data_IF_312133075175
#
_entry.id   IF_312133075175
#
_cell.length_a   1.000
_cell.length_b   1.000
_cell.length_c   1.000
_cell.angle_alpha   90.00
_cell.angle_beta   90.00
_cell.angle_gamma   90.00
#
_symmetry.space_group_name_H-M   'P 1'
#
loop_
_entity.id
_entity.type
_entity.pdbx_description
1 polymer ?
#
# COMPACT_ATOMS: atom_id res chain seq x y z
N UNK A 1 -0.74 -19.62 -19.94
CA UNK A 1 0.46 -19.68 -18.77
C UNK A 1 0.58 -18.33 -18.11
N UNK A 2 -0.71 -17.81 -17.80
CA UNK A 2 -0.89 -16.47 -16.78
C UNK A 2 -0.89 -16.92 -15.21
N UNK A 3 -1.05 -18.05 -15.00
CA UNK A 3 -1.53 -18.45 -13.84
C UNK A 3 -0.76 -18.93 -13.11
N UNK A 4 0.75 -19.16 -13.36
CA UNK A 4 1.24 -19.73 -12.94
C UNK A 4 2.66 -18.36 -11.79
N UNK A 5 1.59 -16.96 -11.74
CA UNK A 5 2.29 -15.79 -11.21
C UNK A 5 1.34 -15.71 -9.72
N UNK A 6 0.61 -16.10 -9.90
CA UNK A 6 -0.58 -15.26 -8.87
C UNK A 6 -0.27 -15.91 -7.65
N UNK A 7 0.46 -15.57 -6.61
CA UNK A 7 0.67 -15.40 -5.18
C UNK A 7 -0.39 -15.87 -3.93
N UNK A 8 -1.96 -16.20 -4.20
CA UNK A 8 -3.18 -16.21 -3.96
C UNK A 8 -3.75 -17.34 -4.75
N UNK A 9 -4.55 -18.40 -4.57
CA UNK A 9 -5.37 -19.24 -5.13
C UNK A 9 -6.57 -18.45 -5.77
N UNK A 10 -6.72 -18.48 -7.07
CA UNK A 10 -8.22 -17.71 -7.47
C UNK A 10 -8.85 -17.52 -7.28
N UNK A 11 -9.41 -18.74 -6.70
CA UNK A 11 -10.78 -18.25 -5.78
C UNK A 11 -10.61 -17.46 -4.13
N UNK A 12 -9.55 -17.41 -3.80
CA UNK A 12 -9.26 -16.54 -2.78
C UNK A 12 -9.05 -15.26 -3.43
N UNK A 13 -8.48 -14.91 -4.88
CA UNK A 13 -8.79 -13.55 -5.07
C UNK A 13 -9.78 -12.85 -5.69
N UNK A 14 -10.22 -11.53 -4.21
CA UNK A 14 -11.37 -10.79 -4.24
C UNK A 14 -11.08 -9.81 -5.61
N UNK A 15 -12.48 -9.36 -6.09
CA UNK A 15 -12.18 -8.14 -7.63
C UNK A 15 -13.15 -7.13 -7.23
N UNK A 16 -12.55 -6.10 -6.46
CA UNK A 16 -13.48 -5.08 -6.16
C UNK A 16 -14.73 -4.37 -7.30
N UNK A 17 -15.76 -4.24 -7.49
CA UNK A 17 -16.59 -3.45 -8.27
C UNK A 17 -16.13 -2.01 -8.44
N UNK A 18 -16.68 -1.28 -8.92
CA UNK A 18 -16.26 0.31 -8.78
C UNK A 18 -16.60 1.39 -7.84
N UNK A 19 -17.58 0.74 -7.56
CA UNK A 19 -18.19 1.68 -5.63
C UNK A 19 -17.48 1.34 -4.74
N UNK A 20 -17.28 0.16 -4.84
CA UNK A 20 -16.69 -0.64 -4.00
C UNK A 20 -15.07 -0.43 -3.20
N UNK A 21 -14.40 0.13 -4.74
CA UNK A 21 -13.02 0.95 -4.89
C UNK A 21 -13.38 1.98 -4.19
N UNK A 22 -14.47 3.20 -4.64
CA UNK A 22 -14.47 4.30 -4.32
C UNK A 22 -14.74 4.18 -2.72
N UNK A 23 -15.90 3.52 -2.49
CA UNK A 23 -16.12 3.71 -1.04
C UNK A 23 -14.79 3.02 -0.16
N UNK A 24 -13.81 2.54 -0.59
CA UNK A 24 -12.50 2.46 0.29
C UNK A 24 -11.83 3.27 0.60
N UNK A 25 -11.75 3.92 -1.04
CA UNK A 25 -10.85 5.18 -1.20
C UNK A 25 -11.48 6.17 -0.15
N UNK A 26 -12.79 6.83 -0.54
CA UNK A 26 -13.40 7.74 0.22
C UNK A 26 -13.19 7.83 1.62
N UNK A 27 -13.49 6.56 2.44
CA UNK A 27 -13.39 6.02 3.81
C UNK A 27 -11.89 6.46 4.20
N UNK A 28 -10.51 5.65 3.11
CA UNK A 28 -9.22 6.79 3.92
C UNK A 28 -9.05 7.61 3.97
N UNK A 29 -9.54 8.52 2.91
CA UNK A 29 -9.52 10.46 2.63
C UNK A 29 -10.01 10.56 4.07
N UNK A 30 -11.77 10.33 4.26
CA UNK A 30 -11.90 10.58 5.38
C UNK A 30 -11.53 10.41 6.96
N UNK A 31 -10.71 9.34 7.05
CA UNK A 31 -10.41 9.14 8.08
C UNK A 31 -8.52 9.75 8.50
N UNK A 32 -8.32 10.14 6.99
CA UNK A 32 -6.93 11.16 6.74
C UNK A 32 -7.29 12.47 7.30
N UNK A 33 -8.40 13.36 7.12
CA UNK A 33 -8.97 14.26 7.16
C UNK A 33 -9.20 14.54 8.69
N UNK A 34 -9.62 13.44 9.29
CA UNK A 34 -10.00 13.54 11.01
C UNK A 34 -8.80 13.26 11.68
N UNK A 35 -7.70 12.33 11.16
CA UNK A 35 -7.02 11.84 11.79
C UNK A 35 -6.30 13.10 12.47
N UNK A 36 -5.54 14.18 11.55
CA UNK A 36 -5.54 15.47 12.01
C UNK A 36 -3.84 15.46 12.29
N UNK A 37 -3.32 14.57 11.29
CA UNK A 37 -1.70 14.02 11.60
C UNK A 37 -0.61 15.09 11.23
N UNK A 38 0.12 16.07 12.09
CA UNK A 38 1.36 16.77 11.20
C UNK A 38 2.50 15.94 10.06
N UNK A 39 1.87 14.97 10.84
CA UNK A 39 2.56 13.71 9.55
C UNK A 39 2.15 13.93 8.02
N UNK A 40 3.17 14.05 7.01
CA UNK A 40 2.71 13.71 5.14
C UNK A 40 1.67 12.53 5.11
N UNK A 41 0.94 12.05 4.48
CA UNK A 41 0.21 11.04 4.12
C UNK A 41 -0.01 11.47 2.40
N UNK A 42 -0.87 9.84 2.34
CA UNK A 42 -1.28 9.96 0.69
C UNK A 42 -2.55 8.63 1.44
N UNK A 43 -3.30 8.62 0.99
CA UNK A 43 -3.89 7.22 0.22
C UNK A 43 -3.69 6.79 -0.86
N UNK A 44 -3.86 5.80 -1.27
CA UNK A 44 -3.38 4.40 -2.36
C UNK A 44 -4.37 3.51 -2.29
N UNK A 45 -5.01 3.57 -3.59
CA UNK A 45 -5.79 2.94 -3.82
C UNK A 45 -4.77 1.06 -4.64
N UNK A 46 -5.31 -0.12 -3.93
CA UNK A 46 -4.61 -1.40 -4.15
C UNK A 46 -5.39 -1.81 -5.59
N UNK A 47 -4.40 -2.11 -6.71
CA UNK A 47 -4.63 -2.94 -7.91
C UNK A 47 -4.34 -4.66 -7.48
N UNK A 48 -4.89 -5.40 -8.50
CA UNK A 48 -4.04 -6.61 -9.18
C UNK A 48 -2.66 -6.78 -8.55
N UNK A 49 -1.79 -6.29 -9.46
CA UNK A 49 0.02 -6.17 -9.57
C UNK A 49 0.46 -5.75 -8.36
N UNK A 50 -0.54 -5.23 -7.70
CA UNK A 50 0.30 -4.58 -6.01
C UNK A 50 0.53 -5.76 -5.29
N UNK A 51 -1.06 -6.78 -5.50
CA UNK A 51 -1.07 -7.41 -4.05
C UNK A 51 -1.81 -8.85 -4.50
N UNK A 52 -1.59 -9.52 -5.54
CA UNK A 52 -1.65 -10.35 -6.39
C UNK A 52 -0.76 -11.26 -7.21
N UNK A 53 0.28 -9.88 -8.13
CA UNK A 53 1.28 -10.42 -9.01
C UNK A 53 2.37 -9.15 -9.06
N UNK A 54 3.34 -9.81 -9.12
CA UNK A 54 4.07 -8.87 -9.44
C UNK A 54 4.98 -8.19 -8.03
N UNK A 55 4.07 -7.57 -7.16
CA UNK A 55 4.25 -7.22 -6.16
C UNK A 55 5.34 -5.52 -6.37
N UNK A 56 4.76 -5.01 -7.40
CA UNK A 56 5.09 -3.44 -7.78
C UNK A 56 4.07 -2.63 -7.15
N UNK A 57 4.49 -1.71 -5.84
CA UNK A 57 4.07 -0.65 -5.48
C UNK A 57 4.46 0.58 -6.09
N UNK A 58 3.38 1.44 -7.05
CA UNK A 58 3.96 2.83 -7.06
C UNK A 58 3.48 3.49 -6.29
N UNK A 59 4.72 4.51 -5.44
CA UNK A 59 4.39 5.58 -4.72
C UNK A 59 4.00 6.94 -5.52
N UNK A 60 2.74 7.74 -5.09
CA UNK A 60 2.90 9.31 -5.94
C UNK A 60 4.29 9.82 -5.73
N UNK A 61 4.73 10.36 -7.12
CA UNK A 61 5.55 10.90 -6.91
C UNK A 61 6.07 12.14 -6.65
N UNK A 62 4.98 13.07 -6.87
CA UNK A 62 4.92 14.51 -5.73
C UNK A 62 5.36 14.11 -4.33
N UNK A 63 4.41 12.96 -3.89
CA UNK A 63 4.89 12.67 -1.99
C UNK A 63 6.19 12.02 -2.34
N UNK A 64 6.98 11.35 -3.04
CA UNK A 64 8.36 10.51 -3.11
C UNK A 64 9.47 11.54 -3.28
N UNK A 65 9.17 12.58 -3.93
CA UNK A 65 10.10 14.01 -4.45
C UNK A 65 10.24 14.85 -3.15
N UNK A 66 8.72 15.14 -2.20
CA UNK A 66 9.48 16.14 -1.51
C UNK A 66 10.00 15.31 0.05
N UNK A 67 9.54 14.18 -0.08
CA UNK A 67 9.55 13.56 1.63
C UNK A 67 10.43 11.88 1.98
N UNK A 68 11.11 11.68 0.44
CA UNK A 68 11.74 10.19 0.37
C UNK A 68 12.97 10.68 -0.13
N UNK A 69 13.70 9.77 0.16
CA UNK A 69 15.16 10.32 -0.71
C UNK A 69 15.35 9.51 -2.29
N UNK A 70 16.28 9.73 -3.31
CA UNK A 70 16.15 9.47 -4.20
C UNK A 70 16.78 8.23 -4.73
N UNK A 71 17.87 7.94 -3.68
CA UNK A 71 18.54 5.96 -3.95
C UNK A 71 16.97 4.98 -3.30
N UNK A 72 18.20 3.97 -3.65
CA UNK A 72 17.00 3.16 -3.06
C UNK A 72 17.57 2.74 -1.40
N UNK A 73 16.51 2.44 -0.33
CA UNK A 73 16.62 2.49 0.57
C UNK A 73 15.96 1.54 0.93
N UNK A 74 16.44 0.76 2.44
CA UNK A 74 15.36 0.00 3.27
C UNK A 74 14.13 1.02 4.06
N UNK A 75 12.84 0.89 4.09
CA UNK A 75 11.95 1.48 4.89
C UNK A 75 11.30 0.60 5.60
N UNK A 76 11.00 1.15 6.81
CA UNK A 76 9.88 0.00 7.53
C UNK A 76 8.17 0.39 7.63
N UNK A 77 7.65 -0.56 7.34
CA UNK A 77 5.82 -0.71 7.40
C UNK A 77 5.71 -1.09 8.20
N UNK A 78 4.89 -0.50 8.97
CA UNK A 78 3.86 -0.75 10.53
C UNK A 78 2.50 -0.28 10.42
N UNK A 79 2.03 -1.74 10.86
CA UNK A 79 0.76 -1.95 10.55
C UNK A 79 -0.16 -0.85 11.93
N UNK A 80 -1.67 -1.28 11.60
CA UNK A 80 -2.09 -0.66 12.71
C UNK A 80 -1.88 -1.14 14.09
N UNK A 81 -1.52 -2.28 14.39
CA UNK A 81 -0.87 -2.83 15.74
C UNK A 81 0.38 -2.66 16.02
N UNK A 82 1.37 -2.37 15.09
CA UNK A 82 2.39 -1.46 15.33
C UNK A 82 3.54 -2.88 15.14
N UNK A 83 2.98 -3.54 13.95
CA UNK A 83 3.90 -4.93 13.82
C UNK A 83 4.35 -4.30 12.49
N UNK A 84 5.97 -4.54 12.42
CA UNK A 84 7.14 -3.87 11.75
C UNK A 84 7.03 -4.53 10.75
N UNK A 85 7.27 -4.41 9.31
CA UNK A 85 7.52 -5.08 7.71
C UNK A 85 9.00 -4.47 7.40
N UNK A 86 9.92 -4.84 6.56
CA UNK A 86 10.58 -4.67 6.24
C UNK A 86 10.60 -3.86 4.72
N UNK A 87 10.83 -3.31 3.81
CA UNK A 87 10.58 -3.36 2.72
C UNK A 87 11.42 -2.07 2.03
N UNK A 88 12.10 -2.20 0.12
CA UNK A 88 12.82 -1.76 -0.53
C UNK A 88 11.88 -0.97 -0.82
N UNK A 89 12.21 0.51 -0.98
CA UNK A 89 12.07 1.68 -1.90
C UNK A 89 12.90 1.87 -2.98
N UNK A 90 13.00 1.82 -3.53
CA UNK A 90 13.50 2.53 -5.26
C UNK A 90 13.23 3.89 -5.67
N UNK A 91 13.85 5.03 -5.00
CA UNK A 91 13.59 5.95 -5.29
C UNK A 91 13.91 6.70 -6.58
N UNK A 92 14.84 6.27 -7.19
CA UNK A 92 14.42 6.40 -8.93
C UNK A 92 13.51 5.69 -9.20
N UNK A 93 12.66 5.39 -9.51
CA UNK A 93 11.47 4.88 -9.69
C UNK A 93 10.03 4.54 -8.72
N UNK A 94 10.23 5.90 -7.72
CA UNK A 94 9.19 6.33 -6.81
C UNK A 94 8.33 4.82 -6.30
N UNK A 95 8.60 3.32 -5.95
CA UNK A 95 8.14 2.67 -5.64
C UNK A 95 8.64 1.33 -4.64
N UNK A 96 7.70 0.79 -3.81
CA UNK A 96 8.35 -0.43 -3.07
C UNK A 96 8.22 -1.67 -4.22
N UNK A 97 9.11 -2.21 -3.57
CA UNK A 97 9.91 -3.53 -3.87
C UNK A 97 10.05 -4.79 -3.71
N UNK A 98 10.72 -5.12 -2.66
CA UNK A 98 11.01 -6.15 -2.15
C UNK A 98 10.30 -5.45 -0.81
N UNK A 99 9.69 -7.01 0.02
CA UNK A 99 9.24 -6.71 1.39
C UNK A 99 7.61 -6.56 0.76
N UNK A 100 7.60 -5.48 -0.33
CA UNK A 100 5.75 -5.40 -0.24
C UNK A 100 5.32 -6.58 -0.21
N UNK A 101 5.29 -7.92 -1.06
CA UNK A 101 4.33 -8.65 -0.94
C UNK A 101 4.41 -9.63 0.55
N UNK A 102 5.12 -9.11 1.37
CA UNK A 102 5.18 -9.87 2.55
C UNK A 102 3.59 -9.50 2.97
N UNK A 103 3.95 -8.08 3.75
CA UNK A 103 2.69 -7.33 4.00
C UNK A 103 1.49 -7.09 2.97
N UNK A 104 1.42 -7.16 2.01
CA UNK A 104 -0.03 -7.87 1.19
C UNK A 104 -0.69 -8.68 1.69
N UNK A 105 0.32 -9.85 1.57
CA UNK A 105 -0.01 -10.92 2.17
C UNK A 105 -0.70 -11.69 3.36
N UNK A 106 0.19 -10.99 4.46
CA UNK A 106 -0.05 -10.66 5.72
C UNK A 106 -1.52 -10.61 6.24
N UNK A 107 -1.39 -9.35 5.42
CA UNK A 107 -2.79 -8.32 5.41
C UNK A 107 -3.81 -8.67 4.67
N UNK A 108 -3.37 -9.90 3.67
CA UNK A 108 -4.38 -10.30 2.80
C UNK A 108 -5.35 -8.82 1.83
N UNK A 109 -4.27 -8.04 1.44
CA UNK A 109 -4.87 -7.41 0.82
C UNK A 109 -5.43 -7.80 -0.66
N UNK A 110 -6.47 -6.95 -1.28
CA UNK A 110 -7.49 -7.14 -2.29
C UNK A 110 -6.64 -6.34 -3.26
N UNK A 111 -7.65 -6.72 -4.51
CA UNK A 111 -8.10 -5.60 -5.49
C UNK A 111 -9.15 -4.60 -5.04
N UNK A 112 -9.34 -3.69 -4.64
CA UNK A 112 -10.01 -2.48 -4.24
C UNK A 112 -9.71 -1.96 -3.33
N UNK A 113 -8.75 -2.80 -2.70
CA UNK A 113 -8.40 -2.00 -0.85
C UNK A 113 -7.64 -0.71 -0.99
N UNK A 114 -7.85 -0.12 0.06
CA UNK A 114 -7.30 1.28 -0.01
C UNK A 114 -6.55 1.47 1.30
N UNK A 115 -4.97 2.08 1.10
CA UNK A 115 -4.10 1.94 2.08
C UNK A 115 -3.78 3.76 2.36
N UNK A 116 -4.25 3.96 3.74
CA UNK A 116 -3.44 5.53 4.52
C UNK A 116 -1.83 5.49 4.58
N UNK A 117 -0.80 5.75 3.80
CA UNK A 117 0.39 5.75 4.12
C UNK A 117 0.47 7.32 4.77
N UNK A 118 1.00 7.15 6.47
CA UNK A 118 1.35 8.45 6.90
C UNK A 118 2.68 8.21 7.40
N UNK A 119 3.46 9.08 6.77
CA UNK A 119 5.21 9.03 6.88
C UNK A 119 5.86 9.90 8.63
N UNK A 120 5.29 8.71 10.04
CA UNK A 120 5.96 9.30 10.56
C UNK A 120 7.55 9.48 10.87
N UNK A 121 8.34 8.57 10.08
CA UNK A 121 9.67 8.95 10.60
C UNK A 121 10.39 8.55 9.02
N UNK A 122 11.55 9.69 8.72
CA UNK A 122 12.08 9.74 7.20
C UNK A 122 11.77 8.62 6.32
N UNK A 123 12.10 7.29 7.14
CA UNK A 123 11.84 5.73 6.64
C UNK A 123 10.99 5.05 6.86
N UNK A 124 10.33 5.45 7.70
CA UNK A 124 9.03 4.58 8.52
C UNK A 124 7.59 5.09 8.35
N UNK A 125 6.83 4.24 7.60
CA UNK A 125 4.99 4.41 7.26
C UNK A 125 4.71 3.93 8.31
N UNK A 126 3.34 4.77 9.01
CA UNK A 126 2.21 3.69 9.79
C UNK A 126 1.14 3.56 8.57
N UNK A 127 0.62 2.25 7.97
CA UNK A 127 0.11 2.34 7.49
C UNK A 127 -1.62 1.63 7.94
N UNK A 128 -2.71 2.59 7.74
CA UNK A 128 -3.92 1.98 8.13
C UNK A 128 -4.87 1.29 6.58
N UNK A 129 -5.45 -0.20 6.67
CA UNK A 129 -5.97 -0.22 5.74
C UNK A 129 -7.59 -0.61 5.55
N UNK A 130 -8.06 -0.58 4.15
CA UNK A 130 -9.73 0.14 4.05
C UNK A 130 -10.36 -0.88 3.24
N UNK A 131 -11.14 -1.96 3.79
CA UNK A 131 -11.30 -2.65 2.68
C UNK A 131 -12.51 -2.45 1.63
N UNK A 132 -11.80 -2.79 0.06
CA UNK A 132 -13.13 -2.64 -0.65
C UNK A 132 -13.94 -3.39 -0.69
N UNK A 133 -13.27 -4.62 -0.98
CA UNK A 133 -14.65 -6.07 -1.19
C UNK A 133 -14.53 -6.82 0.05
N UNK A 134 -15.72 -6.85 0.85
CA UNK A 134 -16.63 -7.62 1.71
C UNK A 134 -16.64 -9.38 1.15
#
# INVERSE_FOLDING_TARGET
>A
KFLSYIARPLHECKFASYEEKVGAHNAAEEFQSRLGSPHPSFVKSMVRSHVYSCFWLGLPSRFCVAHLPEQTVEIVLEDEKGQEYEAVYIGARTGLSGGWKRFALDHKLDDGDALLFLLIEPKRFKIYVFRGAE
#
